data_IF_309607362281
#
_entry.id   IF_309607362281
#
_cell.length_a   1.000
_cell.length_b   1.000
_cell.length_c   1.000
_cell.angle_alpha   90.00
_cell.angle_beta   90.00
_cell.angle_gamma   90.00
#
_symmetry.space_group_name_H-M   'P 1'
#
loop_
_entity.id
_entity.type
_entity.pdbx_description
1 polymer ?
#
# COMPACT_ATOMS: atom_id res chain seq x y z
N UNK A 1 -32.79 -9.81 -2.20
CA UNK A 1 -32.62 -9.95 -1.36
C UNK A 1 -30.96 -9.86 -1.76
N UNK A 2 -30.14 -8.20 -1.46
CA UNK A 2 -28.83 -7.73 -1.95
C UNK A 2 -28.02 -8.74 -0.49
N UNK A 3 -27.20 -9.21 -1.14
CA UNK A 3 -26.06 -10.11 -0.67
C UNK A 3 -25.31 -8.62 0.23
N UNK A 4 -25.46 -9.07 1.41
CA UNK A 4 -24.36 -8.11 2.50
C UNK A 4 -22.54 -8.57 1.66
N UNK A 5 -22.02 -8.26 1.46
CA UNK A 5 -20.80 -8.07 0.33
C UNK A 5 -20.42 -8.04 1.95
N UNK A 6 -19.38 -9.23 2.32
CA UNK A 6 -19.50 -9.60 3.64
C UNK A 6 -17.88 -8.32 3.71
N UNK A 7 -17.44 -8.75 4.95
CA UNK A 7 -16.75 -7.32 5.25
C UNK A 7 -15.37 -7.76 4.86
N UNK A 8 -15.28 -9.18 4.40
CA UNK A 8 -14.01 -9.90 3.84
C UNK A 8 -13.95 -9.33 2.70
N UNK A 9 -14.75 -9.34 1.42
CA UNK A 9 -14.62 -8.82 0.23
C UNK A 9 -14.45 -7.17 0.38
N UNK A 10 -14.76 -6.53 0.95
CA UNK A 10 -14.81 -4.92 1.20
C UNK A 10 -12.89 -5.18 1.95
N UNK A 11 -12.45 -5.92 2.77
CA UNK A 11 -10.85 -5.94 3.41
C UNK A 11 -9.97 -6.40 1.99
N UNK A 12 -11.06 -7.66 1.10
CA UNK A 12 -9.76 -7.70 0.23
C UNK A 12 -9.93 -6.64 -1.26
N UNK A 13 -10.49 -5.64 -1.35
CA UNK A 13 -11.02 -4.81 -2.40
C UNK A 13 -9.75 -3.63 -1.88
N UNK A 14 -10.41 -2.97 -0.67
CA UNK A 14 -9.36 -2.39 -0.13
C UNK A 14 -7.49 -2.70 -0.01
N UNK A 15 -7.31 -4.21 0.29
CA UNK A 15 -5.79 -4.70 0.56
C UNK A 15 -5.54 -4.83 -1.28
N UNK A 16 -6.56 -4.91 -1.83
CA UNK A 16 -6.15 -5.23 -3.42
C UNK A 16 -6.09 -3.70 -3.97
N UNK A 17 -6.50 -2.50 -3.39
CA UNK A 17 -6.33 -1.64 -4.04
C UNK A 17 -4.81 -1.00 -3.51
N UNK A 18 -4.36 -1.54 -2.40
CA UNK A 18 -2.77 -1.33 -1.61
C UNK A 18 -1.88 -2.11 -2.27
N UNK A 19 -2.66 -3.35 -2.55
CA UNK A 19 -1.18 -4.38 -3.46
C UNK A 19 -1.09 -3.60 -5.06
N UNK A 20 -2.49 -3.28 -5.47
CA UNK A 20 -2.16 -3.25 -7.04
C UNK A 20 -2.16 -1.59 -7.38
N UNK A 21 -2.04 -0.64 -6.61
CA UNK A 21 -1.47 0.54 -6.58
C UNK A 21 0.35 0.21 -7.40
N UNK A 22 0.26 0.44 -8.56
CA UNK A 22 1.40 0.08 -9.13
C UNK A 22 2.50 1.06 -8.64
N UNK A 23 3.55 0.62 -8.56
CA UNK A 23 4.89 1.61 -8.61
C UNK A 23 5.02 2.30 -9.87
N UNK A 24 4.00 3.30 -10.41
CA UNK A 24 3.71 3.68 -11.79
C UNK A 24 5.28 4.42 -11.74
N UNK A 25 6.15 4.14 -12.59
CA UNK A 25 7.04 4.76 -13.02
C UNK A 25 6.74 6.13 -14.13
N UNK A 26 5.42 6.59 -13.90
CA UNK A 26 5.10 7.82 -14.80
C UNK A 26 5.66 8.94 -14.20
N UNK A 27 6.39 9.90 -14.78
CA UNK A 27 6.91 11.20 -14.81
C UNK A 27 7.94 11.39 -13.41
N UNK A 28 8.90 11.19 -14.22
CA UNK A 28 9.85 12.23 -13.27
C UNK A 28 9.18 13.97 -13.97
N UNK A 29 8.58 14.05 -13.37
CA UNK A 29 8.25 15.69 -13.46
C UNK A 29 8.89 16.52 -12.34
N UNK A 30 10.00 16.78 -12.92
CA UNK A 30 11.33 17.86 -12.32
C UNK A 30 10.59 18.92 -11.63
N UNK A 31 9.73 18.63 -10.84
CA UNK A 31 9.14 19.55 -9.57
C UNK A 31 10.46 20.29 -9.18
N UNK A 32 10.59 21.70 -8.86
CA UNK A 32 12.03 22.78 -8.73
C UNK A 32 12.35 21.93 -7.10
N UNK A 33 13.64 21.36 -7.89
CA UNK A 33 14.70 20.85 -6.37
C UNK A 33 14.80 22.04 -5.47
N UNK A 34 13.28 22.28 -4.71
CA UNK A 34 13.11 23.16 -3.28
C UNK A 34 13.33 22.66 -2.29
N UNK A 35 14.61 23.14 -2.06
CA UNK A 35 15.81 23.17 -0.87
C UNK A 35 14.88 23.81 0.15
N UNK A 36 13.42 23.81 0.26
CA UNK A 36 12.72 24.78 1.30
C UNK A 36 12.11 23.73 1.91
N UNK A 37 12.24 24.26 3.36
CA UNK A 37 11.76 24.00 4.82
C UNK A 37 10.95 23.12 4.51
N UNK A 38 10.24 22.16 5.02
CA UNK A 38 9.57 21.31 5.72
C UNK A 38 7.67 22.26 5.42
N UNK A 39 6.76 21.87 4.68
CA UNK A 39 5.89 22.87 4.44
C UNK A 39 4.65 22.25 5.29
N UNK A 40 3.84 22.74 6.13
CA UNK A 40 2.60 22.32 6.58
C UNK A 40 1.90 21.55 6.15
N UNK A 41 1.79 21.39 4.50
CA UNK A 41 1.19 20.24 3.71
C UNK A 41 1.90 19.41 3.85
N UNK A 42 3.32 18.61 4.00
CA UNK A 42 4.13 17.52 4.06
C UNK A 42 3.89 17.16 5.71
N UNK A 43 3.48 18.20 6.84
CA UNK A 43 3.55 17.67 7.63
C UNK A 43 1.60 17.01 7.99
N UNK A 44 0.76 17.91 7.58
CA UNK A 44 -0.49 16.87 7.39
C UNK A 44 -0.56 15.87 6.61
N UNK A 45 -0.18 15.96 5.23
CA UNK A 45 0.17 14.96 4.25
C UNK A 45 0.21 13.05 5.41
N UNK A 46 1.57 13.61 5.98
CA UNK A 46 2.12 12.38 6.81
C UNK A 46 0.89 12.29 8.33
N UNK A 47 0.53 13.39 8.54
CA UNK A 47 -0.87 12.83 9.46
C UNK A 47 -2.19 12.47 8.95
N UNK A 48 -2.18 12.68 8.39
CA UNK A 48 -3.48 11.95 7.33
C UNK A 48 -3.08 10.92 6.89
N UNK A 49 -1.76 10.21 6.39
CA UNK A 49 -1.20 9.03 6.27
C UNK A 49 -1.59 8.25 7.50
N UNK A 50 -0.80 8.80 8.51
CA UNK A 50 -0.69 8.17 10.04
C UNK A 50 -2.26 7.77 10.32
N UNK A 51 -3.36 8.60 9.82
CA UNK A 51 -4.70 8.42 10.37
C UNK A 51 -5.42 7.33 9.23
N UNK A 52 -5.30 7.54 7.98
CA UNK A 52 -5.48 6.83 7.11
C UNK A 52 -5.17 5.33 7.59
N UNK A 53 -3.94 5.03 8.04
CA UNK A 53 -3.83 3.89 8.57
C UNK A 53 -4.04 3.07 9.62
N UNK A 54 -5.28 3.73 10.27
CA UNK A 54 -5.54 3.09 11.39
C UNK A 54 -7.43 2.64 11.14
N UNK A 55 -7.38 2.28 9.78
CA UNK A 55 -8.83 1.68 9.33
C UNK A 55 -8.26 1.09 7.69
N UNK A 56 -8.50 0.05 7.53
CA UNK A 56 -8.28 -1.02 6.27
C UNK A 56 -9.08 0.01 4.56
N UNK A 57 -9.81 0.46 5.04
CA UNK A 57 -10.56 1.79 4.30
C UNK A 57 -10.15 3.19 4.20
N UNK A 58 -9.68 3.54 5.13
CA UNK A 58 -8.77 5.08 5.24
C UNK A 58 -7.84 4.67 4.65
N UNK A 59 -7.03 3.45 5.03
CA UNK A 59 -5.78 3.15 3.75
C UNK A 59 -6.15 2.86 2.37
N UNK A 60 -6.96 2.28 1.97
CA UNK A 60 -7.25 1.90 0.40
C UNK A 60 -7.74 3.36 -0.04
N UNK A 61 -8.55 4.10 0.97
CA UNK A 61 -9.13 5.61 0.11
C UNK A 61 -7.87 6.57 -0.11
N UNK A 62 -6.96 6.22 0.81
CA UNK A 62 -5.69 7.57 0.54
C UNK A 62 -4.95 6.73 -0.24
N UNK A 63 -4.08 5.16 -0.32
CA UNK A 63 -4.27 4.53 -1.51
C UNK A 63 -4.57 4.95 -2.84
N UNK A 64 -5.90 5.49 -2.98
CA UNK A 64 -6.40 5.27 -4.47
C UNK A 64 -6.10 6.94 -5.02
N UNK A 65 -5.81 7.79 -4.15
CA UNK A 65 -5.39 9.14 -4.43
C UNK A 65 -3.97 9.65 -4.42
N UNK A 66 -3.66 8.33 -4.02
CA UNK A 66 -2.07 8.45 -4.74
C UNK A 66 -1.12 8.88 -3.36
N UNK A 67 -1.72 8.87 -2.48
CA UNK A 67 -0.96 9.67 -0.90
C UNK A 67 0.14 8.93 -0.36
N UNK A 68 -0.01 7.55 -0.93
CA UNK A 68 1.13 6.65 -0.40
C UNK A 68 2.57 7.11 -1.48
N UNK A 69 2.23 7.85 -2.52
CA UNK A 69 3.82 7.96 -3.57
C UNK A 69 3.94 9.24 -2.97
N UNK A 70 3.09 10.21 -2.60
CA UNK A 70 3.30 11.69 -1.96
C UNK A 70 4.11 11.61 -0.64
N UNK A 71 3.69 10.47 0.30
CA UNK A 71 4.26 10.20 1.75
C UNK A 71 5.60 10.02 1.43
N UNK A 72 5.88 8.75 0.52
CA UNK A 72 7.41 8.17 -0.02
C UNK A 72 8.17 9.46 -0.39
N UNK A 73 7.48 10.56 -1.45
CA UNK A 73 8.19 11.64 -1.88
C UNK A 73 8.85 12.00 -0.39
N UNK A 74 7.80 12.41 0.66
CA UNK A 74 8.11 13.21 1.97
C UNK A 74 9.11 12.34 2.65
N UNK A 75 9.30 11.11 2.93
CA UNK A 75 10.17 10.15 3.45
C UNK A 75 11.90 10.41 2.82
N UNK A 76 11.59 10.84 1.31
CA UNK A 76 12.87 10.71 0.85
C UNK A 76 13.53 12.50 0.36
N UNK A 77 12.92 13.29 0.88
CA UNK A 77 12.98 14.35 0.31
C UNK A 77 12.72 15.29 1.46
N UNK A 78 12.47 15.08 2.63
CA UNK A 78 12.21 16.02 3.99
C UNK A 78 13.51 16.57 4.69
N UNK A 79 13.91 17.47 4.82
CA UNK A 79 15.08 18.13 5.65
C UNK A 79 14.58 17.76 6.80
N UNK A 80 13.71 17.69 7.72
CA UNK A 80 13.30 17.30 9.05
C UNK A 80 13.49 15.78 8.75
N UNK A 81 14.20 15.20 9.97
CA UNK A 81 14.76 13.94 10.03
C UNK A 81 13.62 13.30 11.32
N UNK A 82 12.96 14.31 11.83
CA UNK A 82 11.53 13.64 12.61
C UNK A 82 10.53 13.10 11.48
N UNK A 83 10.21 14.30 10.39
CA UNK A 83 9.06 13.75 9.59
C UNK A 83 9.76 12.99 8.29
N UNK A 84 10.69 13.14 8.26
CA UNK A 84 11.18 12.19 7.43
C UNK A 84 10.57 10.36 7.95
N UNK A 85 11.26 10.29 9.23
CA UNK A 85 10.64 9.23 9.60
C UNK A 85 9.74 8.72 10.25
N UNK A 86 8.53 9.63 10.17
CA UNK A 86 7.67 9.43 10.32
C UNK A 86 6.68 8.56 8.95
N UNK A 87 7.11 9.83 7.90
CA UNK A 87 7.09 8.85 6.53
C UNK A 87 7.36 7.82 6.46
N UNK A 88 9.05 7.35 6.28
CA UNK A 88 9.39 6.07 6.46
C UNK A 88 8.76 5.24 7.23
N UNK A 89 8.29 5.06 8.64
CA UNK A 89 7.39 4.14 9.37
C UNK A 89 5.61 4.19 8.23
N UNK A 90 5.15 4.88 8.19
CA UNK A 90 4.11 4.68 7.17
C UNK A 90 4.86 4.05 5.46
N UNK A 91 5.64 4.38 5.06
CA UNK A 91 5.81 2.99 3.94
C UNK A 91 6.33 1.87 4.25
N UNK A 92 7.05 1.69 5.64
CA UNK A 92 7.66 0.32 5.65
C UNK A 92 6.15 -0.27 6.43
N UNK A 93 5.27 0.15 6.81
CA UNK A 93 3.70 -0.93 7.24
C UNK A 93 3.07 -0.93 5.89
N UNK A 94 3.10 -0.03 4.92
CA UNK A 94 2.56 -0.24 3.37
C UNK A 94 3.38 -1.41 2.76
N UNK A 95 4.40 -1.54 2.81
CA UNK A 95 5.15 -2.51 2.14
C UNK A 95 4.99 -3.82 2.66
N UNK A 96 5.10 -3.74 3.63
CA UNK A 96 4.04 -5.02 5.32
C UNK A 96 2.69 -5.37 4.41
N UNK A 97 2.41 -4.60 4.59
CA UNK A 97 0.82 -5.06 3.89
C UNK A 97 0.63 -5.33 2.64
N UNK A 98 1.62 -4.80 1.71
CA UNK A 98 1.59 -5.53 0.83
C UNK A 98 2.15 -6.84 0.02
N UNK A 99 3.56 -7.15 1.10
CA UNK A 99 4.00 -8.68 1.10
C UNK A 99 3.12 -9.42 1.88
N UNK A 100 2.38 -9.42 3.11
CA UNK A 100 1.45 -9.97 3.39
C UNK A 100 0.32 -10.67 2.23
N UNK A 101 -0.38 -9.50 1.53
CA UNK A 101 -1.56 -9.77 0.81
C UNK A 101 -0.75 -10.24 -0.20
N UNK A 102 0.31 -10.60 -0.98
CA UNK A 102 1.40 -11.31 -2.20
C UNK A 102 0.86 -12.60 -1.18
N UNK A 103 1.85 -12.91 -0.37
CA UNK A 103 1.76 -14.07 0.33
C UNK A 103 0.38 -14.77 0.89
N UNK A 104 -0.96 -14.29 0.96
CA UNK A 104 -2.00 -14.92 1.21
C UNK A 104 -2.33 -15.41 -0.25
N UNK A 105 -2.69 -14.39 -1.31
CA UNK A 105 -2.79 -15.07 -2.91
C UNK A 105 -1.90 -15.52 -3.74
N UNK A 106 -0.03 -15.45 -3.53
CA UNK A 106 0.11 -16.91 -3.44
C UNK A 106 0.20 -17.95 -3.03
N UNK A 107 -0.28 -18.25 -2.13
CA UNK A 107 -0.81 -19.64 -1.59
C UNK A 107 -1.27 -19.80 -1.84
N UNK A 108 -2.55 -19.72 -2.05
CA UNK A 108 -3.83 -20.57 -3.05
C UNK A 108 -3.55 -20.89 -4.81
N UNK A 109 -2.56 -20.73 -5.13
CA UNK A 109 -1.94 -20.90 -6.37
C UNK A 109 -1.45 -22.55 -6.31
N UNK A 110 -0.80 -22.94 -5.04
CA UNK A 110 0.51 -23.86 -4.92
C UNK A 110 -0.54 -24.94 -4.59
N UNK A 111 -1.65 -24.94 -3.95
CA UNK A 111 -2.78 -26.84 -3.59
C UNK A 111 -3.52 -27.07 -4.79
N UNK A 112 -3.53 -26.73 -5.67
CA UNK A 112 -4.12 -27.78 -7.46
C UNK A 112 -3.11 -28.60 -8.18
N UNK A 113 -2.04 -28.03 -7.73
CA UNK A 113 -0.86 -28.64 -8.54
C UNK A 113 -0.93 -30.48 -8.21
N UNK A 114 -0.77 -30.76 -6.82
CA UNK A 114 -0.14 -31.98 -6.29
C UNK A 114 -1.32 -33.09 -6.11
N UNK A 115 -2.61 -32.80 -6.76
CA UNK A 115 -3.81 -33.59 -6.84
C UNK A 115 -3.70 -34.46 -8.05
N UNK A 116 -2.97 -35.00 -8.88
CA UNK A 116 -2.98 -35.66 -10.00
C UNK A 116 -2.08 -36.29 -11.20
N UNK A 117 -1.32 -37.44 -9.64
CA UNK A 117 -0.53 -38.60 -10.32
C UNK A 117 -0.52 -39.60 -9.05
N UNK A 118 -0.91 -40.04 -9.40
CA UNK A 118 -1.52 -41.55 -8.50
C UNK A 118 -2.51 -42.41 -8.61
N UNK A 119 -2.62 -42.52 -10.30
CA UNK A 119 -3.94 -43.83 -10.59
C UNK A 119 -2.64 -43.86 -11.98
N UNK A 120 -3.02 -45.68 -12.06
CA UNK A 120 -2.02 -46.22 -13.47
C UNK A 120 -0.66 -46.05 -13.32
N UNK A 121 -0.75 -47.47 -12.59
CA UNK A 121 0.59 -48.60 -13.07
C UNK A 121 0.16 -50.00 -13.06
N UNK A 122 -0.28 -50.96 -13.85
CA UNK A 122 -0.86 -51.91 -14.57
C UNK A 122 -0.58 -53.25 -13.37
#
# INVERSE_FOLDING_TARGET
MHGQSTSADQIREALRALAVAPPRRDGDSDGPRSTSRVTPAQRDLVAEAEEALTTVEGAAAFAADGGFRRTRTVAEAAADLTLARRARAVVETIERYRAAYRASTGRTGRSEASIRTGRDDP
#
